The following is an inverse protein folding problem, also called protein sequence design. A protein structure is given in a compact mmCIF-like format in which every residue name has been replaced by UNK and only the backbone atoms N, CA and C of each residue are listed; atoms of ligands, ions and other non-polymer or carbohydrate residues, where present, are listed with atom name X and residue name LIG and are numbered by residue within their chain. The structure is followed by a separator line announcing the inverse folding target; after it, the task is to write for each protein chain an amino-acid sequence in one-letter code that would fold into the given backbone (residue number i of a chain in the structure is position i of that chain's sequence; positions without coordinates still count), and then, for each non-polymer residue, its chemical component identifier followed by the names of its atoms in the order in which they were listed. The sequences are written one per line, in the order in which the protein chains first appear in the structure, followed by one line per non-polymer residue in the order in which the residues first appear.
data_IF_257083055496
#
_entry.id   IF_257083055496
#
_cell.length_a   1.000
_cell.length_b   1.000
_cell.length_c   1.000
_cell.angle_alpha   90.00
_cell.angle_beta   90.00
_cell.angle_gamma   90.00
#
_symmetry.space_group_name_H-M   'P 1'
#
loop_
_entity.id
_entity.type
_entity.pdbx_description
1 polymer ?
#
# COMPACT_ATOMS: atom_id res chain seq x y z
N UNK A 1 -14.27 -17.36 3.25
CA UNK A 1 -12.83 -18.34 2.69
C UNK A 1 -12.25 -17.54 3.81
N UNK A 2 -11.20 -18.55 4.35
CA UNK A 2 -10.08 -17.58 5.20
C UNK A 2 -8.47 -17.79 4.71
N UNK A 3 -8.11 -16.64 5.17
CA UNK A 3 -6.40 -16.83 4.66
C UNK A 3 -5.41 -17.65 5.46
N UNK A 4 -4.41 -17.64 5.03
CA UNK A 4 -3.00 -18.37 5.82
C UNK A 4 -3.38 -17.89 7.28
N UNK A 5 -3.92 -16.92 7.71
CA UNK A 5 -3.40 -16.15 9.06
C UNK A 5 -5.22 -16.23 9.85
N UNK A 6 -5.80 -16.89 9.20
CA UNK A 6 -7.40 -17.45 10.18
C UNK A 6 -8.59 -16.54 9.62
N UNK A 7 -7.87 -15.28 9.19
CA UNK A 7 -8.80 -14.18 9.17
C UNK A 7 -10.07 -14.42 8.33
N UNK A 8 -10.86 -14.34 8.59
CA UNK A 8 -12.32 -14.30 7.60
C UNK A 8 -11.92 -13.10 6.08
N UNK A 9 -11.37 -13.84 5.17
CA UNK A 9 -11.93 -13.19 3.79
C UNK A 9 -13.13 -13.13 3.35
N UNK A 10 -13.71 -11.91 3.71
CA UNK A 10 -14.88 -11.24 3.15
C UNK A 10 -14.88 -11.60 1.68
N UNK A 11 -15.30 -12.14 0.98
CA UNK A 11 -15.32 -12.16 -0.32
C UNK A 11 -16.65 -10.71 -0.82
N UNK A 12 -15.58 -9.85 -1.27
CA UNK A 12 -16.21 -7.88 -1.41
C UNK A 12 -15.81 -7.42 -0.83
N UNK A 13 -15.04 -7.37 0.29
CA UNK A 13 -14.20 -5.99 0.88
C UNK A 13 -12.98 -5.51 0.42
N UNK A 14 -13.43 -3.98 -0.09
CA UNK A 14 -12.22 -3.31 -0.61
C UNK A 14 -11.14 -2.94 0.40
N UNK A 15 -10.33 -3.28 0.39
CA UNK A 15 -9.12 -2.86 1.10
C UNK A 15 -8.96 -1.42 0.61
N UNK A 16 -7.99 -0.69 0.93
CA UNK A 16 -7.30 0.34 0.56
C UNK A 16 -6.19 0.03 0.96
N UNK A 17 -4.97 0.96 0.34
CA UNK A 17 -3.48 1.49 0.98
C UNK A 17 -3.58 2.66 2.02
N UNK A 18 -3.36 2.67 3.16
CA UNK A 18 -2.79 3.40 4.13
C UNK A 18 -1.58 3.68 4.72
N UNK A 19 -0.89 4.83 4.61
CA UNK A 19 0.21 5.20 5.68
C UNK A 19 -0.32 5.92 6.79
N UNK A 20 0.67 5.36 7.88
CA UNK A 20 0.98 6.06 9.26
C UNK A 20 2.04 6.25 10.01
N UNK A 21 2.21 7.33 10.81
CA UNK A 21 3.53 7.64 11.19
C UNK A 21 4.53 6.19 12.30
N UNK A 22 3.75 5.32 11.69
CA UNK A 22 4.72 3.99 12.58
C UNK A 22 6.02 3.85 11.28
N UNK A 23 7.35 3.41 12.25
CA UNK A 23 8.24 3.36 11.22
C UNK A 23 9.31 2.02 11.97
N UNK A 24 9.69 1.39 10.62
CA UNK A 24 10.66 0.34 10.93
C UNK A 24 11.84 0.52 9.92
N UNK A 25 12.94 -0.33 10.46
CA UNK A 25 14.60 -0.10 9.91
C UNK A 25 14.58 -1.59 9.67
N UNK A 26 15.39 -1.67 8.43
CA UNK A 26 15.99 -2.33 7.58
C UNK A 26 17.21 -2.07 7.27
N UNK A 27 18.06 -2.71 8.20
CA UNK A 27 20.09 -2.17 8.75
C UNK A 27 20.04 -1.00 8.91
N UNK A 28 20.57 -0.13 8.07
CA UNK A 28 20.36 1.71 8.63
C UNK A 28 19.47 2.44 8.45
N UNK A 29 18.53 1.58 7.23
CA UNK A 29 17.28 2.51 6.47
C UNK A 29 16.22 2.72 7.51
N UNK A 30 15.61 3.46 7.61
CA UNK A 30 14.22 3.91 8.23
C UNK A 30 13.29 3.59 6.96
N UNK A 31 12.25 3.09 6.96
CA UNK A 31 10.89 3.13 6.25
C UNK A 31 9.47 2.87 6.84
N UNK A 32 8.60 3.64 6.55
CA UNK A 32 7.29 4.04 6.86
C UNK A 32 6.72 2.52 6.19
N UNK A 33 5.80 2.22 7.36
CA UNK A 33 4.85 0.94 6.69
C UNK A 33 3.80 1.47 6.42
N UNK A 34 3.11 0.51 5.42
CA UNK A 34 1.90 1.20 4.59
C UNK A 34 1.08 -0.66 4.22
N UNK A 35 -0.30 -0.13 5.12
CA UNK A 35 -0.72 -1.40 5.41
C UNK A 35 -2.13 -1.59 4.24
N UNK A 36 -2.86 -2.28 4.32
CA UNK A 36 -4.42 -2.80 3.66
C UNK A 36 -5.25 -2.11 5.21
N UNK A 37 -5.96 -1.31 4.43
CA UNK A 37 -7.31 -1.20 5.65
C UNK A 37 -9.17 -1.25 5.09
N UNK A 38 -9.93 -1.52 5.81
CA UNK A 38 -11.56 -1.70 4.71
C UNK A 38 -11.98 -0.83 6.06
N UNK A 39 -11.10 0.28 6.79
CA UNK A 39 -11.51 1.35 7.53
C UNK A 39 -12.68 2.39 7.38
N UNK A 40 -13.26 3.88 7.45
CA UNK A 40 -13.22 4.59 6.91
C UNK A 40 -12.29 5.33 6.18
N UNK A 41 -12.66 5.99 5.00
CA UNK A 41 -11.43 6.44 4.34
C UNK A 41 -11.79 8.17 4.51
N UNK A 42 -10.59 8.84 4.50
CA UNK A 42 -10.47 10.65 4.44
C UNK A 42 -9.37 10.33 5.41
N UNK A 43 -8.26 9.50 5.72
CA UNK A 43 -7.32 9.95 6.79
C UNK A 43 -6.02 9.93 5.74
N UNK A 44 -4.76 8.86 5.46
CA UNK A 44 -3.92 8.70 5.12
C UNK A 44 -4.04 8.11 3.44
N UNK A 45 -5.08 8.07 3.16
CA UNK A 45 -5.15 6.79 2.23
C UNK A 45 -5.46 7.61 0.61
N UNK A 46 -4.95 8.90 0.92
CA UNK A 46 -4.65 9.75 -0.64
C UNK A 46 -2.96 9.40 -1.00
N UNK A 47 -2.89 9.00 -1.81
CA UNK A 47 -1.71 8.79 -2.92
C UNK A 47 -1.46 9.74 -4.12
N UNK A 48 -0.41 9.86 -4.83
CA UNK A 48 -0.30 10.75 -5.56
C UNK A 48 0.92 10.18 -6.16
N UNK A 49 0.59 10.25 -7.42
CA UNK A 49 1.87 9.71 -8.35
C UNK A 49 2.24 10.98 -8.51
N UNK A 50 3.60 10.64 -7.88
CA UNK A 50 4.91 11.73 -7.94
C UNK A 50 5.83 12.36 -9.49
N UNK A 51 6.04 10.73 -10.15
CA UNK A 51 6.87 10.71 -10.99
C UNK A 51 6.43 9.42 -12.32
N UNK A 52 6.53 10.03 -13.45
CA UNK A 52 6.08 9.20 -14.87
C UNK A 52 7.25 8.80 -15.21
N UNK A 53 7.84 7.48 -15.26
CA UNK A 53 9.26 7.44 -16.46
C UNK A 53 8.26 6.92 -17.61
N UNK A 54 7.91 7.65 -18.88
CA UNK A 54 7.62 6.80 -20.19
C UNK A 54 9.10 6.20 -20.60
N UNK A 55 9.50 4.75 -20.96
CA UNK A 55 10.50 4.78 -21.84
C UNK A 55 10.04 4.44 -23.14
N UNK A 56 9.65 5.30 -24.01
CA UNK A 56 9.95 5.02 -25.80
C UNK A 56 10.89 4.36 -26.20
N UNK A 57 10.55 3.36 -26.52
CA UNK A 57 12.11 2.77 -27.00
C UNK A 57 11.79 3.38 -28.90
N UNK A 58 12.69 3.99 -28.77
CA UNK A 58 12.97 4.65 -29.85
C UNK A 58 14.16 2.75 -30.53
N UNK A 59 12.72 2.31 -31.11
CA UNK A 59 13.65 1.73 -32.39
C UNK A 59 14.79 2.44 -33.41
N UNK A 60 15.72 2.40 -33.09
CA UNK A 60 17.27 3.05 -34.38
C UNK A 60 16.73 1.76 -35.13
#
# INVERSE_FOLDING_TARGET
MHNNNGKYISNGQYEFLRSHDIQFTIGKNAFQEVVCHSEKLGENDKWCIELIKQYIWTLD
#
